data_IF_531636942660
#
_entry.id   IF_531636942660
#
_cell.length_a   1.000
_cell.length_b   1.000
_cell.length_c   1.000
_cell.angle_alpha   90.00
_cell.angle_beta   90.00
_cell.angle_gamma   90.00
#
_symmetry.space_group_name_H-M   'P 1'
#
loop_
_entity.id
_entity.type
_entity.pdbx_description
1 polymer ?
#
# COMPACT_ATOMS: atom_id res chain seq x y z
N UNK A 1 10.47 24.37 19.59
CA UNK A 1 8.93 24.68 19.72
C UNK A 1 8.24 23.54 19.95
N UNK A 2 7.67 23.48 21.33
CA UNK A 2 6.68 22.43 21.41
C UNK A 2 5.44 22.83 20.57
N UNK A 3 4.54 22.23 19.74
CA UNK A 3 3.26 22.66 19.80
C UNK A 3 2.57 21.91 21.21
N UNK A 4 2.69 22.56 21.89
CA UNK A 4 1.52 22.46 22.91
C UNK A 4 -0.18 22.40 22.30
N UNK A 5 -0.51 21.47 22.03
CA UNK A 5 -2.20 21.23 21.36
C UNK A 5 -2.37 21.77 22.71
N UNK A 6 -3.07 22.29 23.18
CA UNK A 6 -4.20 23.00 24.67
C UNK A 6 -5.47 21.94 24.26
N UNK A 7 -5.58 20.86 25.29
CA UNK A 7 -6.50 20.49 25.29
C UNK A 7 -7.57 21.46 25.81
N UNK A 8 -8.08 21.57 24.94
CA UNK A 8 -9.71 22.27 25.01
C UNK A 8 -10.38 21.19 26.02
N UNK A 9 -11.05 21.47 27.02
CA UNK A 9 -11.98 20.30 28.01
C UNK A 9 -13.03 20.16 27.90
N UNK A 10 -13.23 19.16 26.39
CA UNK A 10 -14.13 18.83 25.64
C UNK A 10 -13.99 17.38 25.76
N UNK A 11 -14.77 16.44 26.63
CA UNK A 11 -15.20 14.82 26.75
C UNK A 11 -15.18 14.49 25.16
N UNK A 12 -14.35 13.61 25.04
CA UNK A 12 -14.73 13.14 23.40
C UNK A 12 -16.24 12.15 23.30
N UNK A 13 -16.75 12.19 22.23
CA UNK A 13 -18.09 11.61 22.25
C UNK A 13 -17.98 10.83 21.34
N UNK A 14 -18.87 9.77 20.85
CA UNK A 14 -18.81 8.82 20.07
C UNK A 14 -19.65 9.35 18.70
N UNK A 15 -19.26 8.65 17.86
CA UNK A 15 -19.55 8.83 16.32
C UNK A 15 -21.45 8.71 16.39
N UNK A 16 -21.59 9.49 16.39
CA UNK A 16 -23.54 9.60 16.09
C UNK A 16 -23.65 9.87 14.43
N UNK A 17 -24.94 10.47 13.92
CA UNK A 17 -25.37 11.26 12.89
C UNK A 17 -24.21 12.56 12.61
N UNK A 18 -24.56 12.73 11.32
CA UNK A 18 -23.69 13.93 10.59
C UNK A 18 -24.16 15.56 11.79
N UNK A 19 -25.29 15.73 11.70
CA UNK A 19 -25.83 16.69 11.70
C UNK A 19 -25.60 16.92 13.82
N UNK A 20 -25.74 15.63 14.34
CA UNK A 20 -25.47 15.45 15.86
C UNK A 20 -24.04 15.79 16.16
N UNK A 21 -23.25 15.33 15.28
CA UNK A 21 -21.95 15.60 15.42
C UNK A 21 -21.38 17.15 14.84
N UNK A 22 -21.88 17.60 14.74
CA UNK A 22 -21.86 19.61 14.21
C UNK A 22 -21.44 20.05 15.36
N UNK A 23 -21.75 20.30 16.60
CA UNK A 23 -21.39 20.66 18.29
C UNK A 23 -20.39 20.03 18.72
N UNK A 24 -20.15 19.04 18.58
CA UNK A 24 -19.31 18.45 18.88
C UNK A 24 -17.24 18.56 18.24
N UNK A 25 -17.21 18.97 19.45
CA UNK A 25 -15.11 19.21 18.65
C UNK A 25 -14.58 17.98 18.67
N UNK A 26 -14.54 17.29 19.35
CA UNK A 26 -14.05 15.83 19.55
C UNK A 26 -14.92 14.50 19.44
N UNK A 27 -14.77 14.12 18.14
CA UNK A 27 -15.43 13.06 17.94
C UNK A 27 -14.83 11.63 17.94
N UNK A 28 -14.96 10.04 19.16
CA UNK A 28 -14.28 9.02 18.39
C UNK A 28 -14.79 8.60 17.17
N UNK A 29 -14.26 8.39 16.66
CA UNK A 29 -14.16 7.31 15.12
C UNK A 29 -13.75 5.48 15.57
N UNK A 30 -14.91 4.52 16.15
CA UNK A 30 -14.83 3.46 16.03
C UNK A 30 -14.25 2.56 14.42
N UNK A 31 -13.78 1.19 14.90
CA UNK A 31 -13.30 0.66 13.63
C UNK A 31 -14.45 0.94 12.53
N UNK A 32 -14.10 0.83 11.46
CA UNK A 32 -15.09 0.84 9.72
C UNK A 32 -15.78 -0.73 10.21
N UNK A 33 -15.80 -1.33 10.81
CA UNK A 33 -16.65 -3.04 11.01
C UNK A 33 -17.68 -2.62 12.03
N UNK A 34 -17.04 -1.59 12.80
CA UNK A 34 -18.27 -1.35 13.87
C UNK A 34 -19.27 -0.46 13.49
N UNK A 35 -18.96 0.53 12.55
CA UNK A 35 -19.90 1.38 12.05
C UNK A 35 -21.31 1.07 11.37
N UNK A 36 -22.09 1.08 12.20
CA UNK A 36 -23.73 1.33 11.58
C UNK A 36 -23.44 1.55 10.00
N UNK A 37 -24.26 0.92 8.90
CA UNK A 37 -24.44 1.53 7.55
C UNK A 37 -25.19 3.04 7.45
N UNK A 38 -25.69 3.32 8.25
CA UNK A 38 -26.55 4.44 8.09
C UNK A 38 -25.29 5.98 9.11
N UNK A 39 -24.32 5.60 9.86
CA UNK A 39 -23.41 5.73 10.55
C UNK A 39 -22.10 6.32 8.95
N UNK A 40 -21.88 5.34 8.64
CA UNK A 40 -21.20 5.88 7.20
C UNK A 40 -20.91 6.60 6.35
N UNK A 41 -19.60 7.72 6.23
CA UNK A 41 -20.04 8.47 5.99
C UNK A 41 -19.53 8.59 4.05
N UNK A 42 -20.20 9.26 3.53
CA UNK A 42 -20.19 9.26 1.71
C UNK A 42 -18.52 9.67 1.32
N UNK A 43 -17.62 9.85 2.53
CA UNK A 43 -16.63 10.15 1.66
C UNK A 43 -15.46 8.73 1.55
N UNK A 44 -15.74 7.23 1.86
CA UNK A 44 -15.59 6.38 2.50
C UNK A 44 -15.05 5.91 1.07
N UNK A 45 -14.15 5.62 0.61
CA UNK A 45 -13.12 4.37 -0.55
C UNK A 45 -14.27 3.39 -0.95
N UNK A 46 -14.52 3.45 -2.46
CA UNK A 46 -14.03 3.91 -3.15
C UNK A 46 -14.27 5.34 -3.63
N UNK A 47 -14.84 6.47 -3.11
CA UNK A 47 -14.98 7.99 -3.08
C UNK A 47 -13.81 8.53 -3.46
N UNK A 48 -14.07 9.36 -4.56
CA UNK A 48 -13.40 10.82 -4.84
C UNK A 48 -13.78 11.89 -4.48
N UNK A 49 -12.41 12.77 -3.86
CA UNK A 49 -13.32 14.51 -4.21
C UNK A 49 -13.79 14.99 -4.94
N UNK A 50 -14.86 15.04 -4.79
CA UNK A 50 -15.77 15.81 -6.08
C UNK A 50 -14.80 17.21 -6.77
N UNK A 51 -14.19 18.19 -6.18
CA UNK A 51 -13.39 19.02 -6.58
C UNK A 51 -12.60 19.07 -7.30
N UNK A 52 -11.71 17.78 -7.37
CA UNK A 52 -10.20 17.43 -7.88
C UNK A 52 -11.04 15.87 -9.00
N UNK A 53 -12.46 15.45 -9.31
CA UNK A 53 -12.41 14.35 -9.59
C UNK A 53 -12.22 14.50 -11.42
N UNK A 54 -12.73 15.64 -11.79
CA UNK A 54 -12.74 15.76 -13.54
C UNK A 54 -11.24 15.55 -13.83
N UNK A 55 -9.87 16.39 -13.39
CA UNK A 55 -8.68 16.19 -13.22
C UNK A 55 -8.24 14.98 -13.00
N UNK A 56 -8.76 14.38 -12.23
CA UNK A 56 -7.94 12.78 -11.44
C UNK A 56 -8.44 12.05 -12.53
N UNK A 57 -9.83 11.87 -12.93
CA UNK A 57 -10.21 10.75 -13.80
C UNK A 57 -9.58 11.18 -15.32
N UNK A 58 -8.93 11.97 -15.49
CA UNK A 58 -8.50 11.97 -17.06
C UNK A 58 -6.91 12.07 -17.21
N UNK A 59 -6.17 12.05 -15.55
CA UNK A 59 -4.96 11.54 -15.94
C UNK A 59 -4.60 10.57 -15.44
N UNK A 60 -5.60 9.33 -14.47
CA UNK A 60 -4.81 8.39 -13.55
C UNK A 60 -6.24 7.24 -13.96
N UNK A 61 -5.87 5.96 -14.17
CA UNK A 61 -6.85 5.24 -14.95
C UNK A 61 -7.16 4.15 -13.39
N UNK A 62 -7.39 4.44 -12.81
CA UNK A 62 -8.27 4.32 -10.99
C UNK A 62 -7.97 5.32 -9.92
N UNK A 63 -8.88 6.67 -10.16
CA UNK A 63 -9.06 7.25 -9.38
C UNK A 63 -8.54 7.29 -8.29
N UNK A 64 -9.56 5.91 -7.66
CA UNK A 64 -9.82 6.13 -5.87
C UNK A 64 -8.50 5.53 -5.57
N UNK A 65 -8.42 4.63 -5.88
CA UNK A 65 -6.42 4.08 -5.33
C UNK A 65 -5.34 5.20 -5.22
N UNK A 66 -5.50 5.93 -6.39
CA UNK A 66 -4.69 7.43 -6.54
C UNK A 66 -4.73 8.27 -5.00
N UNK A 67 -6.18 8.55 -4.98
CA UNK A 67 -6.76 9.25 -3.62
C UNK A 67 -6.48 8.63 -2.19
N UNK A 68 -6.85 7.38 -2.07
CA UNK A 68 -6.16 6.44 -1.39
C UNK A 68 -4.73 6.59 -0.75
N UNK A 69 -3.77 6.50 -2.20
CA UNK A 69 -2.22 6.81 -2.05
C UNK A 69 -1.72 8.20 -1.76
N UNK A 70 -2.57 8.88 -1.81
CA UNK A 70 -2.06 10.27 -1.64
C UNK A 70 -1.93 10.41 -0.09
N UNK A 71 -3.53 9.79 0.37
CA UNK A 71 -3.56 9.65 2.30
C UNK A 71 -2.53 8.79 2.95
N UNK A 72 -2.43 7.84 1.80
CA UNK A 72 -1.50 6.89 3.23
C UNK A 72 0.05 6.95 3.21
N UNK A 73 0.00 7.70 1.78
CA UNK A 73 1.57 8.45 2.15
C UNK A 73 2.05 9.30 2.83
N UNK A 74 1.17 10.60 2.87
CA UNK A 74 0.97 11.26 4.09
C UNK A 74 1.49 10.86 4.99
N UNK A 75 0.42 9.92 5.83
CA UNK A 75 0.28 9.75 7.03
C UNK A 75 1.59 8.43 7.39
N UNK A 76 2.14 7.94 6.32
CA UNK A 76 3.43 6.97 6.36
C UNK A 76 4.60 7.50 5.96
N UNK A 77 4.61 8.84 5.96
CA UNK A 77 5.79 9.76 5.80
C UNK A 77 7.07 9.24 7.35
N UNK A 78 7.88 9.21 7.04
CA UNK A 78 9.15 8.34 7.88
C UNK A 78 9.66 9.56 8.07
N UNK A 79 10.35 9.24 9.85
CA UNK A 79 10.78 10.45 11.26
C UNK A 79 12.10 10.07 10.35
N UNK A 80 13.31 11.15 10.53
CA UNK A 80 14.35 11.30 9.72
C UNK A 80 15.54 10.02 9.85
N UNK A 81 15.56 9.67 10.96
CA UNK A 81 15.88 8.38 11.67
C UNK A 81 15.31 7.56 10.73
N UNK A 82 14.11 6.83 10.88
CA UNK A 82 13.56 5.57 9.57
C UNK A 82 13.79 5.49 7.84
N UNK A 83 13.77 7.03 7.96
CA UNK A 83 14.10 7.60 6.08
C UNK A 83 15.59 6.96 5.98
N UNK A 84 16.88 7.50 7.20
CA UNK A 84 17.65 6.77 6.76
C UNK A 84 18.34 5.46 7.24
N UNK A 85 17.78 4.75 8.03
CA UNK A 85 17.59 3.46 7.70
C UNK A 85 17.22 2.86 6.76
N UNK A 86 16.03 3.53 6.09
CA UNK A 86 15.13 2.96 5.01
C UNK A 86 16.73 2.76 3.67
N UNK A 87 16.90 4.03 3.50
CA UNK A 87 18.13 4.40 2.45
C UNK A 87 19.12 3.70 2.77
N UNK A 88 19.86 3.34 3.70
CA UNK A 88 21.09 2.43 4.30
C UNK A 88 20.53 1.12 3.64
N UNK A 89 18.78 0.54 4.20
CA UNK A 89 18.81 -0.80 3.83
C UNK A 89 18.92 -1.42 2.41
N UNK A 90 18.10 0.14 1.57
CA UNK A 90 17.81 0.04 -0.02
C UNK A 90 19.11 -0.39 -0.75
N UNK A 91 20.28 0.88 -0.33
CA UNK A 91 21.67 0.77 -0.90
C UNK A 91 22.44 -0.79 -0.57
N UNK A 92 22.10 -1.24 0.55
CA UNK A 92 22.63 -2.40 1.08
C UNK A 92 22.63 -3.70 0.04
N UNK A 93 20.72 -3.52 -0.14
CA UNK A 93 19.81 -4.65 -1.18
C UNK A 93 20.60 -4.40 -2.55
N UNK A 94 21.30 -3.23 -2.82
CA UNK A 94 21.53 -3.20 -4.29
C UNK A 94 20.47 -2.80 -5.07
N UNK A 95 19.43 -1.84 -4.21
CA UNK A 95 17.69 -1.93 -5.14
C UNK A 95 18.02 -1.12 -6.29
N UNK A 96 17.97 -1.54 -7.65
CA UNK A 96 18.14 -0.78 -8.92
C UNK A 96 17.26 -1.16 -9.60
N UNK A 97 16.50 0.13 -10.47
CA UNK A 97 16.02 0.05 -11.78
C UNK A 97 16.60 -0.56 -13.11
N UNK A 98 15.77 -1.58 -13.94
CA UNK A 98 14.32 -2.01 -13.84
C UNK A 98 14.20 -3.54 -12.58
N UNK A 99 12.94 -3.02 -11.81
CA UNK A 99 12.88 -4.30 -11.53
C UNK A 99 11.36 -4.48 -11.21
N UNK A 100 11.45 -5.91 -11.04
CA UNK A 100 9.84 -5.54 -10.66
C UNK A 100 9.48 -5.89 -8.99
N UNK A 101 8.88 -6.05 -8.22
CA UNK A 101 8.33 -6.01 -6.68
C UNK A 101 7.66 -7.75 -6.83
N UNK A 102 7.52 -8.60 -5.93
CA UNK A 102 7.27 -9.77 -5.79
C UNK A 102 6.40 -9.99 -4.55
N UNK A 103 5.11 -10.26 -3.89
CA UNK A 103 5.10 -9.61 -2.34
C UNK A 103 4.58 -11.48 -2.56
N UNK A 104 5.03 -12.37 -1.62
CA UNK A 104 4.37 -13.79 -1.93
C UNK A 104 4.10 -13.83 -0.02
N UNK A 105 2.84 -13.82 0.31
CA UNK A 105 2.20 -14.24 1.29
C UNK A 105 2.17 -15.65 2.02
N UNK A 106 2.12 -16.64 2.78
CA UNK A 106 2.02 -17.63 2.51
C UNK A 106 1.95 -18.45 4.62
N UNK A 107 2.31 -18.26 5.30
CA UNK A 107 2.02 -18.56 6.39
C UNK A 107 1.15 -18.94 6.81
N UNK A 108 0.19 -17.79 7.49
CA UNK A 108 -1.08 -17.89 8.17
C UNK A 108 -1.87 -17.84 7.17
N UNK A 109 -1.81 -16.91 6.08
CA UNK A 109 -2.89 -16.84 5.07
C UNK A 109 -3.55 -18.24 4.60
N UNK A 110 -2.76 -19.36 4.38
CA UNK A 110 -3.03 -20.30 3.51
C UNK A 110 -4.16 -21.17 4.80
N UNK A 111 -4.33 -20.93 5.64
CA UNK A 111 -5.32 -21.81 6.76
C UNK A 111 -6.51 -20.68 6.84
N UNK A 112 -6.77 -19.88 6.34
CA UNK A 112 -7.82 -18.88 6.56
C UNK A 112 -8.33 -18.11 5.45
N UNK A 113 -7.39 -17.39 4.65
CA UNK A 113 -7.96 -16.37 4.11
C UNK A 113 -7.48 -16.93 2.34
N UNK A 114 -6.67 -17.71 1.85
CA UNK A 114 -5.90 -17.61 0.83
C UNK A 114 -5.83 -19.25 0.04
N UNK A 115 -5.72 -19.17 -0.92
CA UNK A 115 -5.38 -20.09 -2.16
C UNK A 115 -3.75 -20.53 -2.27
N UNK A 116 -2.71 -21.86 -2.02
CA UNK A 116 -1.32 -21.64 -2.26
C UNK A 116 -1.08 -21.39 -3.57
N UNK A 117 0.25 -20.44 -3.82
CA UNK A 117 0.30 -19.93 -5.22
C UNK A 117 1.88 -20.17 -5.54
N UNK A 118 2.16 -21.19 -6.14
CA UNK A 118 3.58 -21.50 -6.38
C UNK A 118 4.35 -19.81 -7.05
N UNK A 119 5.63 -19.96 -6.43
CA UNK A 119 6.64 -19.16 -7.56
C UNK A 119 6.64 -18.72 -8.87
N UNK A 120 6.45 -20.22 -9.61
CA UNK A 120 6.02 -19.81 -11.09
C UNK A 120 4.83 -18.95 -11.58
N UNK A 121 3.76 -18.58 -10.70
CA UNK A 121 2.47 -18.12 -10.88
C UNK A 121 2.55 -16.61 -11.38
N UNK A 122 3.67 -16.09 -10.27
CA UNK A 122 4.20 -14.63 -10.04
C UNK A 122 5.24 -14.56 -11.10
N UNK A 123 5.85 -15.77 -11.69
CA UNK A 123 6.76 -15.33 -12.13
C UNK A 123 6.81 -15.24 -13.59
N UNK A 124 5.31 -15.44 -14.15
CA UNK A 124 4.84 -15.55 -15.37
C UNK A 124 4.59 -14.35 -15.32
N UNK A 125 3.95 -13.21 -14.79
CA UNK A 125 3.67 -11.86 -14.68
C UNK A 125 4.96 -10.74 -14.92
N UNK A 126 6.12 -11.34 -14.16
CA UNK A 126 7.53 -10.70 -14.52
C UNK A 126 8.28 -10.94 -15.58
N UNK A 127 7.93 -12.21 -16.06
CA UNK A 127 8.57 -12.43 -17.47
C UNK A 127 7.89 -11.80 -18.09
N UNK A 128 6.53 -11.77 -18.49
CA UNK A 128 5.85 -10.92 -19.71
C UNK A 128 6.35 -9.74 -19.24
N UNK A 129 6.26 -8.88 -18.35
CA UNK A 129 6.75 -7.13 -17.64
C UNK A 129 8.07 -6.96 -18.75
N UNK A 130 8.86 -8.36 -18.39
CA UNK A 130 10.54 -7.68 -18.80
C UNK A 130 10.57 -8.30 -20.38
N UNK A 131 9.63 -8.97 -21.06
CA UNK A 131 9.50 -9.32 -22.95
C UNK A 131 8.69 -7.78 -23.09
N UNK A 132 7.78 -7.14 -22.49
CA UNK A 132 7.67 -6.16 -23.04
C UNK A 132 8.54 -4.76 -23.11
N UNK A 133 9.27 -4.94 -21.69
CA UNK A 133 9.79 -3.85 -21.54
C UNK A 133 11.10 -3.70 -22.42
N UNK A 134 12.01 -4.91 -22.88
CA UNK A 134 13.09 -5.35 -23.66
C UNK A 134 12.42 -4.81 -25.02
N UNK A 135 11.26 -4.72 -25.28
CA UNK A 135 10.47 -4.13 -27.03
C UNK A 135 11.32 -2.59 -27.29
N UNK A 136 11.39 -2.12 -26.25
CA UNK A 136 11.64 -0.55 -26.02
C UNK A 136 12.91 -0.46 -25.75
N UNK A 137 13.13 -1.01 -25.04
CA UNK A 137 14.56 -0.43 -24.52
C UNK A 137 15.58 -1.92 -23.80
N UNK A 138 17.14 -1.69 -23.91
CA UNK A 138 18.09 -2.74 -23.37
C UNK A 138 17.56 -3.11 -22.01
N UNK A 139 17.55 -4.42 -21.57
CA UNK A 139 17.57 -4.49 -20.31
C UNK A 139 19.00 -5.66 -20.25
N UNK A 140 19.66 -5.44 -19.44
CA UNK A 140 20.99 -6.21 -19.48
C UNK A 140 20.62 -7.24 -17.79
N UNK A 141 20.12 -6.82 -17.02
CA UNK A 141 19.49 -7.73 -15.85
C UNK A 141 18.09 -7.54 -15.57
N UNK A 142 17.53 -8.94 -15.38
CA UNK A 142 16.50 -8.78 -14.78
C UNK A 142 16.24 -9.14 -13.77
N UNK A 143 15.47 -7.95 -12.56
CA UNK A 143 15.43 -8.11 -11.14
C UNK A 143 14.45 -8.52 -10.88
N UNK A 144 14.25 -8.98 -9.43
CA UNK A 144 13.18 -9.02 -8.61
C UNK A 144 13.01 -9.06 -7.19
N UNK A 145 12.44 -7.42 -6.89
CA UNK A 145 12.50 -7.71 -5.54
C UNK A 145 11.73 -8.83 -4.91
N UNK A 146 11.64 -9.73 -3.70
CA UNK A 146 11.15 -10.92 -3.65
C UNK A 146 10.81 -10.30 -1.82
N UNK A 147 10.00 -10.04 -1.32
CA UNK A 147 9.40 -9.78 -0.20
C UNK A 147 8.62 -11.06 -0.10
N UNK A 148 8.47 -11.92 1.15
CA UNK A 148 7.99 -13.09 1.65
C UNK A 148 8.14 -13.47 2.72
N UNK A 149 7.15 -14.06 3.37
CA UNK A 149 7.14 -14.13 4.80
C UNK A 149 7.83 -15.89 5.16
N UNK A 150 8.37 -16.49 4.18
CA UNK A 150 8.73 -17.89 3.69
C UNK A 150 10.26 -17.62 3.70
N UNK A 151 11.23 -18.04 4.85
CA UNK A 151 12.40 -18.17 4.34
C UNK A 151 13.02 -19.10 3.05
N UNK A 152 12.50 -20.06 2.79
CA UNK A 152 12.98 -21.41 1.64
C UNK A 152 12.04 -20.74 0.34
N UNK A 153 11.59 -19.45 0.20
CA UNK A 153 11.48 -19.67 -0.95
C UNK A 153 12.44 -18.39 -1.80
N UNK A 154 13.17 -18.11 -1.40
CA UNK A 154 14.34 -17.58 -1.74
C UNK A 154 15.17 -18.22 -2.46
N UNK A 155 15.67 -19.05 -2.07
CA UNK A 155 16.63 -20.23 -2.45
C UNK A 155 15.89 -20.89 -3.56
N UNK A 156 14.46 -21.51 -3.42
CA UNK A 156 13.64 -21.72 -4.51
C UNK A 156 13.59 -20.98 -5.64
N UNK A 157 13.52 -19.76 -5.47
CA UNK A 157 13.20 -19.09 -6.86
C UNK A 157 14.60 -18.69 -7.55
N UNK A 158 15.96 -18.92 -6.78
CA UNK A 158 16.91 -18.42 -7.38
C UNK A 158 17.44 -19.72 -8.07
N UNK A 159 17.26 -20.64 -7.84
CA UNK A 159 17.07 -22.44 -8.21
C UNK A 159 16.75 -22.46 -9.46
N UNK A 160 15.23 -22.01 -9.33
CA UNK A 160 14.42 -22.49 -10.61
C UNK A 160 14.54 -20.80 -11.86
N UNK A 161 14.77 -19.91 -11.32
CA UNK A 161 15.07 -18.70 -12.33
C UNK A 161 15.98 -18.10 -12.64
N UNK A 162 17.25 -18.72 -12.62
CA UNK A 162 18.78 -18.55 -12.80
C UNK A 162 19.15 -16.77 -13.71
N UNK A 163 18.54 -16.80 -14.67
CA UNK A 163 18.34 -15.54 -15.38
C UNK A 163 17.75 -14.14 -15.05
N UNK A 164 17.45 -14.62 -13.71
CA UNK A 164 17.08 -13.12 -12.50
C UNK A 164 17.84 -12.76 -11.20
N UNK A 165 18.31 -11.93 -10.97
CA UNK A 165 18.86 -11.25 -9.68
C UNK A 165 17.89 -11.23 -8.88
N UNK A 166 17.35 -12.02 -7.56
CA UNK A 166 16.75 -11.67 -6.51
C UNK A 166 17.28 -10.69 -5.76
N UNK A 167 16.69 -9.82 -5.13
CA UNK A 167 16.73 -8.21 -4.14
C UNK A 167 15.93 -9.33 -3.20
N UNK A 168 16.43 -9.62 -1.78
CA UNK A 168 15.64 -9.75 -1.07
C UNK A 168 16.22 -9.91 0.20
N UNK A 169 15.70 -9.53 1.56
CA UNK A 169 16.67 -9.50 2.65
C UNK A 169 15.54 -10.83 3.32
N UNK A 170 16.84 -11.50 2.89
CA UNK A 170 16.20 -12.88 3.99
C UNK A 170 16.43 -12.97 5.68
N UNK A 171 16.92 -11.43 6.11
CA UNK A 171 16.41 -11.63 7.84
C UNK A 171 15.32 -11.06 8.30
N UNK A 172 14.47 -10.05 7.15
CA UNK A 172 13.76 -10.00 7.61
C UNK A 172 12.18 -10.97 7.55
N UNK A 173 12.59 -11.95 6.34
CA UNK A 173 12.14 -13.33 5.97
C UNK A 173 11.62 -13.75 6.92
N UNK A 174 12.88 -14.06 8.02
CA UNK A 174 12.82 -14.91 9.09
C UNK A 174 12.38 -13.87 10.18
N UNK A 175 12.09 -12.98 10.29
CA UNK A 175 11.50 -11.97 11.48
C UNK A 175 10.19 -11.86 11.51
N UNK A 176 9.96 -11.99 9.98
CA UNK A 176 8.36 -11.98 9.73
C UNK A 176 7.33 -13.24 9.96
N UNK A 177 7.64 -14.02 10.91
CA UNK A 177 6.94 -15.34 11.10
C UNK A 177 6.11 -15.11 12.40
N UNK A 178 5.27 -15.72 12.93
CA UNK A 178 3.99 -15.25 13.23
C UNK A 178 4.45 -14.92 14.54
N UNK A 179 5.38 -15.96 15.13
CA UNK A 179 5.81 -16.55 16.48
C UNK A 179 6.48 -15.24 16.76
N UNK A 180 7.23 -14.40 15.84
CA UNK A 180 8.25 -13.15 16.18
C UNK A 180 7.91 -11.75 15.58
N UNK A 181 6.21 -11.72 14.91
CA UNK A 181 6.12 -10.72 14.05
C UNK A 181 5.44 -9.24 14.87
N UNK A 182 5.72 -9.65 16.20
CA UNK A 182 5.70 -8.46 16.78
C UNK A 182 7.06 -7.59 17.59
N UNK A 183 8.17 -7.80 17.07
CA UNK A 183 9.36 -7.43 17.20
C UNK A 183 9.67 -5.81 16.26
N UNK A 184 10.27 -5.34 17.08
CA UNK A 184 10.44 -4.02 16.43
C UNK A 184 11.24 -3.87 15.28
N UNK A 185 12.44 -5.50 14.89
CA UNK A 185 13.16 -5.85 14.31
C UNK A 185 11.95 -6.41 12.67
N UNK A 186 10.99 -7.10 13.37
CA UNK A 186 10.21 -7.43 12.15
C UNK A 186 9.01 -6.01 11.76
N UNK A 187 9.23 -5.51 12.36
CA UNK A 187 8.21 -4.04 11.85
C UNK A 187 8.97 -3.18 10.75
N UNK A 188 10.48 -3.14 11.29
CA UNK A 188 10.72 -2.56 10.37
C UNK A 188 11.30 -2.82 8.90
N UNK A 189 11.38 -4.81 9.10
CA UNK A 189 11.41 -4.86 8.01
C UNK A 189 10.18 -4.76 7.14
N UNK A 190 8.68 -4.99 7.55
CA UNK A 190 7.74 -4.73 6.57
C UNK A 190 7.56 -3.41 6.09
N UNK A 191 8.34 -2.71 6.74
CA UNK A 191 8.23 -0.91 6.25
C UNK A 191 9.29 -1.17 5.48
N UNK A 192 10.45 -1.35 5.36
CA UNK A 192 11.29 -2.05 4.44
C UNK A 192 10.85 -2.32 2.85
N UNK A 193 10.01 -3.74 2.95
CA UNK A 193 9.18 -4.30 2.31
C UNK A 193 8.45 -3.51 1.37
N UNK A 194 7.28 -3.19 2.19
CA UNK A 194 6.25 -1.94 1.72
C UNK A 194 6.86 -1.03 1.09
N UNK A 195 7.76 -0.31 1.10
CA UNK A 195 8.94 0.80 0.33
C UNK A 195 9.05 0.33 -0.60
N UNK A 196 9.87 -0.68 -0.70
CA UNK A 196 10.50 -1.19 -2.07
C UNK A 196 9.68 -1.94 -2.71
N UNK A 197 8.58 -2.46 -2.75
CA UNK A 197 7.40 -3.18 -3.25
C UNK A 197 6.90 -1.78 -3.82
N UNK A 198 6.99 -0.57 -3.14
CA UNK A 198 5.62 0.56 -3.69
C UNK A 198 6.75 0.98 -4.84
N UNK A 199 8.53 1.15 -4.89
CA UNK A 199 9.02 1.57 -5.61
C UNK A 199 9.48 0.83 -6.79
N UNK A 200 9.07 -0.15 -6.54
CA UNK A 200 9.09 -1.34 -7.92
C UNK A 200 8.64 -0.84 -9.48
N UNK A 201 8.86 -0.93 -10.46
CA UNK A 201 8.50 -0.80 -11.66
C UNK A 201 7.18 -1.46 -11.73
N UNK A 202 6.58 -2.29 -11.61
CA UNK A 202 5.69 -3.41 -11.68
C UNK A 202 5.61 -4.11 -10.34
N UNK A 203 4.09 -4.55 -10.23
CA UNK A 203 3.99 -5.59 -8.58
C UNK A 203 3.34 -6.52 -9.11
N UNK A 204 3.80 -7.75 -8.51
CA UNK A 204 3.03 -8.76 -8.77
C UNK A 204 2.97 -9.27 -7.06
N UNK A 205 1.76 -9.87 -7.19
CA UNK A 205 1.37 -10.47 -5.71
C UNK A 205 -0.27 -10.75 -5.85
N UNK A 206 -0.79 -11.12 -4.18
CA UNK A 206 -2.24 -11.56 -3.91
C UNK A 206 -3.15 -9.92 -3.75
N UNK A 207 -3.75 -9.34 -3.96
CA UNK A 207 -4.58 -7.92 -3.39
C UNK A 207 -5.33 -8.50 -2.55
N UNK A 208 -5.78 -9.82 -2.00
CA UNK A 208 -6.18 -10.25 -0.31
C UNK A 208 -4.87 -9.73 0.89
N UNK A 209 -3.90 -9.34 -0.06
CA UNK A 209 -2.98 -9.40 1.33
C UNK A 209 -2.87 -7.66 1.59
N UNK A 210 -2.84 -7.13 2.51
CA UNK A 210 -3.19 -5.99 3.10
C UNK A 210 -1.65 -5.16 2.81
N UNK A 211 -0.55 -5.68 2.67
CA UNK A 211 0.61 -5.16 2.44
C UNK A 211 0.79 -5.43 1.00
N UNK A 212 0.21 -6.11 0.10
CA UNK A 212 -0.01 -5.49 -1.23
C UNK A 212 -0.59 -4.57 -1.55
N UNK A 213 -2.03 -4.38 -0.96
CA UNK A 213 -2.96 -3.38 -1.37
C UNK A 213 -1.73 -1.98 -1.25
N UNK A 214 -0.94 -1.84 0.37
CA UNK A 214 -0.82 -0.70 0.49
C UNK A 214 0.78 -0.17 0.13
N UNK A 215 1.45 -1.49 -0.54
CA UNK A 215 2.36 -0.96 -1.50
C UNK A 215 1.89 -0.31 -2.71
N UNK A 216 0.59 -1.05 -3.60
CA UNK A 216 -0.19 -0.87 -4.65
C UNK A 216 -0.39 1.14 -4.19
N UNK A 217 -0.92 1.21 -3.35
CA UNK A 217 -1.65 2.55 -2.98
C UNK A 217 -0.40 3.64 -2.51
N UNK A 218 0.95 3.13 -2.45
CA UNK A 218 1.74 4.12 -2.61
C UNK A 218 2.61 4.19 -3.64
N UNK A 219 2.61 2.81 -4.33
CA UNK A 219 2.85 3.36 -5.57
C UNK A 219 2.15 4.30 -7.11
N UNK A 220 1.10 4.86 -6.24
CA UNK A 220 0.24 5.84 -7.50
C UNK A 220 1.53 7.07 -7.36
N UNK A 221 2.10 7.47 -5.53
CA UNK A 221 2.74 8.80 -5.42
C UNK A 221 4.11 8.66 -6.28
N UNK A 222 4.64 7.69 -7.04
CA UNK A 222 5.82 7.42 -7.72
C UNK A 222 5.61 7.63 -8.99
N UNK A 223 4.38 7.43 -9.95
CA UNK A 223 3.96 7.47 -10.99
C UNK A 223 3.19 8.27 -11.41
N UNK A 224 2.90 9.12 -12.55
CA UNK A 224 1.57 9.94 -13.00
C UNK A 224 0.63 8.95 -13.22
N UNK A 225 0.76 7.83 -13.38
CA UNK A 225 -0.15 6.82 -14.01
C UNK A 225 0.48 5.20 -13.28
N UNK A 226 -0.28 4.58 -12.37
CA UNK A 226 0.38 3.56 -11.63
C UNK A 226 -0.84 2.21 -11.37
N UNK A 227 -2.27 2.58 -12.16
CA UNK A 227 -3.51 1.96 -12.03
C UNK A 227 -2.95 0.64 -12.45
N UNK A 228 -2.40 0.48 -13.80
CA UNK A 228 -2.07 -0.84 -14.44
C UNK A 228 -0.73 -1.51 -14.16
N UNK A 229 -0.01 -0.83 -12.96
CA UNK A 229 1.22 -1.45 -12.74
C UNK A 229 1.46 -2.20 -11.36
N UNK A 230 0.23 -3.07 -11.45
CA UNK A 230 -0.15 -4.53 -10.24
C UNK A 230 -0.77 -5.12 -11.27
N UNK A 231 -0.13 -6.66 -11.04
CA UNK A 231 -1.06 -7.95 -10.88
C UNK A 231 -1.13 -8.65 -10.11
N UNK A 232 -2.71 -8.68 -9.76
CA UNK A 232 -2.53 -9.72 -8.46
C UNK A 232 -3.56 -11.32 -9.10
N UNK A 233 -2.94 -12.03 -8.26
CA UNK A 233 -2.98 -13.55 -8.01
C UNK A 233 -4.18 -13.86 -8.17
N UNK A 234 -4.67 -13.29 -7.73
CA UNK A 234 -6.49 -13.43 -6.67
C UNK A 234 -7.60 -12.83 -6.62
N UNK A 235 -7.56 -11.70 -6.56
CA UNK A 235 -8.50 -10.58 -6.63
C UNK A 235 -8.23 -9.32 -7.33
N UNK A 236 -9.39 -8.66 -7.64
CA UNK A 236 -8.85 -7.31 -7.78
C UNK A 236 -8.51 -6.31 -6.44
N UNK A 237 -8.27 -5.35 -6.76
CA UNK A 237 -8.26 -4.20 -5.77
C UNK A 237 -9.79 -3.74 -5.37
N UNK A 238 -9.23 -3.83 -3.54
CA UNK A 238 -10.34 -3.38 -2.73
C UNK A 238 -9.78 -2.95 -1.79
N UNK A 239 -10.47 -1.92 -1.14
CA UNK A 239 -10.62 -1.78 0.22
C UNK A 239 -11.06 -2.12 1.41
N UNK A 240 -10.52 -2.34 2.54
CA UNK A 240 -11.21 -2.83 3.45
C UNK A 240 -12.15 -1.78 4.13
N UNK A 241 -13.35 -2.78 4.12
CA UNK A 241 -14.88 -1.52 4.60
C UNK A 241 -15.48 -0.62 3.57
N UNK A 242 -14.89 -0.72 2.50
CA UNK A 242 -15.71 -0.07 1.12
C UNK A 242 -16.93 -0.51 1.10
N UNK A 243 -17.63 0.66 0.83
CA UNK A 243 -19.60 0.18 0.30
C UNK A 243 -19.07 -0.03 -1.30
N UNK A 244 -20.38 -1.15 -1.45
CA UNK A 244 -20.95 -0.84 -3.04
C UNK A 244 -21.10 0.42 -3.39
N UNK A 245 -22.14 1.20 -2.79
CA UNK A 245 -22.31 2.65 -3.28
C UNK A 245 -21.03 3.78 -3.57
N UNK A 246 -20.33 3.61 -3.22
CA UNK A 246 -18.67 4.59 -3.08
C UNK A 246 -17.77 3.92 -4.44
N UNK A 247 -18.36 2.87 -5.39
CA UNK A 247 -17.27 2.91 -6.64
C UNK A 247 -18.01 4.66 -7.71
N UNK A 248 -17.19 4.65 -7.90
CA UNK A 248 -17.51 6.09 -8.52
C UNK A 248 -18.18 7.46 -8.49
N UNK A 249 -17.88 7.23 -6.89
CA UNK A 249 -18.72 8.40 -6.13
C UNK A 249 -18.09 9.27 -6.19
N UNK A 250 -18.42 10.31 -6.30
CA UNK A 250 -17.73 12.34 -6.24
C UNK A 250 -18.46 12.48 -4.73
N UNK A 251 -17.80 12.62 -4.00
CA UNK A 251 -18.09 12.98 -2.63
C UNK A 251 -17.19 14.95 -2.29
N UNK A 252 -18.17 15.55 -1.48
CA UNK A 252 -17.46 16.70 -1.09
C UNK A 252 -16.77 16.26 0.45
N UNK A 253 -15.36 16.50 0.27
CA UNK A 253 -14.33 15.95 1.21
C UNK A 253 -14.77 17.04 2.32
N UNK A 254 -15.15 16.94 3.70
CA UNK A 254 -14.78 17.65 5.08
C UNK A 254 -13.80 18.79 4.67
N UNK A 255 -14.07 19.88 4.38
CA UNK A 255 -13.35 20.86 4.38
C UNK A 255 -13.42 21.27 5.75
N UNK A 256 -12.09 21.77 6.24
CA UNK A 256 -12.08 22.62 7.74
C UNK A 256 -11.90 23.85 7.39
N UNK A 257 -13.16 24.30 7.17
CA UNK A 257 -13.14 25.96 7.59
C UNK A 257 -11.70 27.04 7.47
N UNK A 258 -10.68 26.81 8.50
CA UNK A 258 -9.23 26.75 8.46
C UNK A 258 -8.60 26.92 7.94
N UNK A 259 -8.77 26.24 6.65
CA UNK A 259 -7.96 25.32 5.70
C UNK A 259 -7.77 26.10 4.22
N UNK A 260 -8.67 27.44 4.33
CA UNK A 260 -8.64 28.58 3.13
C UNK A 260 -7.36 28.79 2.73
N UNK A 261 -6.00 29.06 3.71
CA UNK A 261 -5.13 29.98 3.72
C UNK A 261 -3.85 29.09 3.43
N UNK A 262 -4.03 27.76 3.06
CA UNK A 262 -3.03 26.92 2.28
C UNK A 262 -3.02 26.87 1.20
N UNK A 263 -2.50 27.80 0.94
CA UNK A 263 -2.28 27.73 -0.78
C UNK A 263 -1.12 26.66 -0.79
N UNK A 264 -1.77 25.97 -1.78
CA UNK A 264 -0.86 24.54 -2.68
C UNK A 264 0.06 25.78 -3.54
#
# INVERSE_FOLDING_TARGET
MVLQLEKRDGQAKELESPEKNENIQVVELPIVGWLSQDLRPDFLPLAIPEDISERLERVHGNPAVWWIGQIMTYILRPQPQLQEFMDNETAALGFTHPIVGIQVRRTDKLIWEAKFHGIAEYMVYAKEFYQELEKRQEVRVRRIFLATDEASLLEEAKKKYPGYVFVSDNTISQSAKVSTRLSEESFMGIIVDIHLLARSDFLVCTCSSNVCRLAYEMMQHYHVDAATKVRSLDSKFFFQGQTPNSLGKKAKMPVYEGAENVHL
#
